data_IF_690389986711
#
_entry.id   IF_690389986711
#
_cell.length_a   1.000
_cell.length_b   1.000
_cell.length_c   1.000
_cell.angle_alpha   90.00
_cell.angle_beta   90.00
_cell.angle_gamma   90.00
#
_symmetry.space_group_name_H-M   'P 1'
#
loop_
_entity.id
_entity.type
_entity.pdbx_description
1 polymer ?
#
# COMPACT_ATOMS: atom_id res chain seq x y z
N UNK A 1 -1.93 -3.83 1.91
CA UNK A 1 -1.11 -4.71 3.14
C UNK A 1 -1.02 -5.68 3.00
N UNK A 2 -0.47 -6.93 4.09
CA UNK A 2 -0.93 -8.24 3.92
C UNK A 2 -0.39 -8.78 5.54
N UNK A 3 -1.57 -9.31 6.05
CA UNK A 3 -1.31 -10.17 7.46
C UNK A 3 -0.87 -11.68 7.56
N UNK A 4 0.07 -12.14 7.99
CA UNK A 4 0.59 -13.26 8.07
C UNK A 4 1.24 -13.60 9.56
N UNK A 5 1.37 -14.91 10.07
CA UNK A 5 2.51 -15.41 11.04
C UNK A 5 3.82 -15.10 10.72
N UNK A 6 4.18 -15.22 9.31
CA UNK A 6 5.89 -15.03 9.50
C UNK A 6 6.02 -14.03 7.85
N UNK A 7 7.20 -13.72 7.89
CA UNK A 7 7.74 -12.89 6.27
C UNK A 7 7.19 -13.64 5.16
N UNK A 8 6.34 -14.19 4.68
CA UNK A 8 5.77 -15.21 3.47
C UNK A 8 5.24 -14.59 2.48
N UNK A 9 4.59 -13.30 3.42
CA UNK A 9 3.91 -11.96 2.21
C UNK A 9 4.34 -11.04 1.80
N UNK A 10 5.82 -11.30 1.98
CA UNK A 10 6.51 -10.03 1.31
C UNK A 10 6.76 -10.18 0.39
N UNK A 11 7.10 -11.48 -0.27
CA UNK A 11 7.00 -11.64 -1.40
C UNK A 11 5.88 -11.84 -2.13
N UNK A 12 4.79 -12.38 -1.95
CA UNK A 12 3.46 -11.75 -2.21
C UNK A 12 3.05 -10.39 -2.64
N UNK A 13 3.10 -9.59 -1.60
CA UNK A 13 2.92 -8.63 -2.03
C UNK A 13 4.30 -7.87 -3.43
N UNK A 14 5.30 -7.97 -3.02
CA UNK A 14 6.32 -7.87 -4.27
C UNK A 14 5.69 -8.33 -5.27
N UNK A 15 5.43 -9.52 -5.62
CA UNK A 15 4.78 -10.53 -7.07
C UNK A 15 3.40 -9.34 -7.35
N UNK A 16 2.51 -9.05 -6.82
CA UNK A 16 1.08 -8.51 -6.84
C UNK A 16 2.02 -6.61 -7.24
N UNK A 17 2.97 -6.22 -6.93
CA UNK A 17 3.16 -4.76 -7.04
C UNK A 17 3.99 -4.77 -8.81
N UNK A 18 4.44 -6.14 -8.88
CA UNK A 18 4.78 -6.06 -10.53
C UNK A 18 3.43 -5.95 -11.44
N UNK A 19 2.22 -6.14 -11.30
CA UNK A 19 1.61 -6.20 -12.03
C UNK A 19 0.54 -4.64 -12.39
N UNK A 20 0.84 -4.31 -11.10
CA UNK A 20 0.94 -2.48 -10.84
C UNK A 20 1.82 -1.27 -11.52
N UNK A 21 3.07 -1.98 -11.58
CA UNK A 21 4.38 -1.31 -12.45
C UNK A 21 3.66 -1.99 -14.05
N UNK A 22 3.44 -2.75 -14.05
CA UNK A 22 3.05 -3.12 -15.64
C UNK A 22 1.91 -1.92 -16.10
N UNK A 23 0.89 -1.74 -15.52
CA UNK A 23 -0.17 -1.15 -15.67
C UNK A 23 0.11 0.46 -15.31
N UNK A 24 1.30 0.84 -15.29
CA UNK A 24 1.50 2.27 -14.79
C UNK A 24 0.78 3.15 -13.99
N UNK A 25 0.52 2.38 -12.73
CA UNK A 25 -0.58 2.66 -11.64
C UNK A 25 0.53 2.80 -10.64
N UNK A 26 0.06 3.91 -9.91
CA UNK A 26 0.50 4.59 -8.69
C UNK A 26 0.48 3.47 -7.70
N UNK A 27 2.03 3.02 -7.44
CA UNK A 27 1.79 2.21 -5.66
C UNK A 27 2.26 2.88 -4.62
N UNK A 28 1.23 3.48 -3.18
CA UNK A 28 1.55 3.81 -2.54
C UNK A 28 2.60 2.78 -1.14
N UNK A 29 3.71 3.89 -1.00
CA UNK A 29 4.93 2.94 -0.36
C UNK A 29 3.90 3.59 1.42
N UNK A 30 4.76 3.10 2.89
CA UNK A 30 5.18 3.38 4.02
C UNK A 30 6.60 3.63 4.71
N UNK A 31 6.61 2.95 5.36
CA UNK A 31 7.56 3.36 6.38
C UNK A 31 8.82 2.12 6.18
N UNK A 32 7.97 1.27 5.83
CA UNK A 32 8.99 -0.14 5.53
C UNK A 32 8.13 -1.20 4.34
N UNK A 33 7.47 -2.25 4.33
CA UNK A 33 7.29 -3.78 3.80
C UNK A 33 6.23 -3.78 4.06
N UNK A 34 4.82 -3.31 3.18
CA UNK A 34 3.69 -3.47 3.31
C UNK A 34 2.87 -4.39 4.37
N UNK A 35 3.55 -4.96 5.52
CA UNK A 35 3.28 -6.19 5.78
C UNK A 35 2.68 -6.07 7.52
N UNK A 36 2.39 -6.99 8.12
CA UNK A 36 2.27 -7.17 9.70
C UNK A 36 2.29 -8.45 10.07
N UNK A 37 2.73 -8.76 11.02
CA UNK A 37 3.05 -10.35 11.63
C UNK A 37 1.98 -10.36 12.50
N UNK A 38 0.82 -11.86 12.63
CA UNK A 38 0.07 -11.83 13.64
C UNK A 38 -0.84 -12.84 12.97
N UNK A 39 -1.19 -14.40 13.68
CA UNK A 39 -2.05 -15.11 12.54
C UNK A 39 -3.91 -14.43 13.56
N UNK A 40 -3.71 -13.82 14.42
CA UNK A 40 -5.24 -12.87 14.60
C UNK A 40 -4.94 -11.79 14.98
N UNK A 41 -6.03 -10.78 15.21
CA UNK A 41 -6.22 -9.45 15.80
C UNK A 41 -5.47 -9.56 17.06
N UNK A 42 -5.39 -10.11 17.73
CA UNK A 42 -4.62 -9.55 18.64
C UNK A 42 -3.02 -9.89 19.15
N UNK A 43 -2.60 -10.80 18.60
CA UNK A 43 -1.19 -11.06 17.99
C UNK A 43 -0.75 -9.88 16.79
N UNK A 44 -1.51 -9.73 16.14
CA UNK A 44 -1.10 -8.61 14.99
C UNK A 44 -1.23 -6.65 16.19
N UNK A 45 -1.85 -7.15 16.83
CA UNK A 45 -1.77 -5.48 17.90
C UNK A 45 -0.69 -5.17 18.81
N UNK A 46 -0.03 -6.73 18.68
CA UNK A 46 1.86 -6.80 19.45
C UNK A 46 2.59 -6.49 18.47
N UNK A 47 2.23 -6.67 16.95
CA UNK A 47 3.45 -6.31 16.02
C UNK A 47 3.47 -4.72 15.85
N UNK A 48 3.89 -3.48 16.91
CA UNK A 48 3.99 -2.60 16.88
C UNK A 48 4.82 -1.37 15.74
N UNK A 49 5.62 -2.40 14.95
CA UNK A 49 6.29 -1.92 14.03
C UNK A 49 5.05 -1.76 12.79
N UNK A 50 4.17 -3.47 12.60
CA UNK A 50 3.77 -3.60 11.23
C UNK A 50 2.89 -2.48 11.62
N UNK A 51 1.85 -2.05 13.04
CA UNK A 51 0.71 -0.70 13.08
C UNK A 51 1.77 0.49 12.51
N UNK A 52 2.76 0.56 13.05
CA UNK A 52 3.09 2.45 12.62
C UNK A 52 3.14 1.84 10.99
N UNK A 53 3.44 1.01 10.20
CA UNK A 53 3.38 0.74 8.86
C UNK A 53 2.33 0.79 8.81
N UNK A 54 1.19 0.43 8.36
CA UNK A 54 -0.38 0.60 8.59
C UNK A 54 -0.72 1.93 8.69
N UNK A 55 -0.35 2.18 9.55
CA UNK A 55 -0.49 4.10 9.98
C UNK A 55 -0.26 4.80 9.27
N UNK A 56 1.60 4.59 8.66
CA UNK A 56 1.59 5.59 7.57
C UNK A 56 1.17 5.15 6.25
N UNK A 57 1.06 4.22 5.79
CA UNK A 57 0.52 3.34 4.31
C UNK A 57 -0.78 4.19 4.46
N UNK A 58 -2.08 4.20 5.80
CA UNK A 58 -3.32 4.83 5.25
C UNK A 58 -3.31 6.08 5.19
N UNK A 59 -2.11 6.92 6.00
CA UNK A 59 -1.66 8.38 5.77
C UNK A 59 -1.50 8.64 4.39
N UNK A 60 -0.61 7.88 3.93
CA UNK A 60 -0.12 8.43 2.73
C UNK A 60 -1.25 8.02 1.05
N UNK A 61 -2.01 7.09 1.49
CA UNK A 61 -2.75 6.39 0.88
C UNK A 61 -4.45 7.54 0.81
N UNK A 62 -4.44 8.01 2.06
CA UNK A 62 -5.44 9.23 2.08
C UNK A 62 -5.25 10.46 1.16
N UNK A 63 -3.98 10.98 1.61
CA UNK A 63 -3.35 12.30 0.69
C UNK A 63 -3.38 11.63 -0.16
N UNK A 64 -3.07 10.89 -0.95
CA UNK A 64 -3.26 10.33 -2.55
C UNK A 64 -4.38 10.39 -2.91
N UNK A 65 -5.41 9.93 -2.47
CA UNK A 65 -6.68 10.18 -2.49
C UNK A 65 -6.98 11.36 -2.76
N UNK A 66 -7.22 12.55 -1.93
CA UNK A 66 -7.37 13.57 -1.73
C UNK A 66 -6.77 14.38 -2.86
N UNK A 67 -5.53 13.76 -3.41
CA UNK A 67 -4.59 14.73 -4.78
C UNK A 67 -5.39 14.18 -5.70
N UNK A 68 -5.43 12.40 -6.39
CA UNK A 68 -6.21 12.68 -7.21
C UNK A 68 -7.86 12.98 -7.28
N UNK A 69 -8.62 13.07 -6.24
CA UNK A 69 -9.75 14.08 -6.18
C UNK A 69 -9.56 15.44 -6.84
N UNK A 70 -8.79 15.94 -6.11
CA UNK A 70 -8.24 17.44 -6.68
C UNK A 70 -7.88 17.29 -8.05
N UNK A 71 -7.20 16.83 -8.49
CA UNK A 71 -6.32 16.64 -10.13
C UNK A 71 -7.79 16.34 -11.21
N UNK A 72 -8.40 15.24 -10.90
CA UNK A 72 -9.82 15.39 -11.65
C UNK A 72 -10.55 16.26 -11.63
N UNK A 73 -10.97 17.03 -10.07
CA UNK A 73 -11.51 18.56 -10.67
C UNK A 73 -10.95 19.49 -11.51
N UNK A 74 -9.53 19.92 -11.03
CA UNK A 74 -8.83 20.69 -12.22
C UNK A 74 -8.85 20.08 -13.50
N UNK A 75 -9.02 19.16 -13.88
CA UNK A 75 -8.75 18.63 -14.86
C UNK A 75 -7.61 17.83 -15.37
N UNK A 76 -6.98 17.41 -14.78
CA UNK A 76 -5.47 17.06 -14.71
C UNK A 76 -5.99 15.03 -14.39
N UNK A 77 -6.23 14.57 -15.78
CA UNK A 77 -6.37 13.16 -15.42
C UNK A 77 -5.08 12.81 -15.52
N UNK A 78 -5.38 11.48 -14.79
CA UNK A 78 -3.98 10.01 -14.91
C UNK A 78 -3.46 10.17 -16.27
N UNK A 79 -2.02 10.22 -16.67
CA UNK A 79 -2.24 9.58 -18.17
C UNK A 79 -2.29 8.54 -18.79
N UNK A 80 -3.15 8.72 -20.14
CA UNK A 80 -3.29 7.24 -20.41
C UNK A 80 -1.85 6.55 -21.01
N UNK A 81 -1.85 5.10 -20.01
CA UNK A 81 -1.25 3.97 -20.30
C UNK A 81 -0.73 4.17 -21.39
N UNK A 82 0.46 3.73 -21.60
CA UNK A 82 1.61 3.69 -23.08
C UNK A 82 1.46 2.48 -23.49
N UNK A 83 0.23 1.87 -23.32
CA UNK A 83 0.40 0.20 -23.82
C UNK A 83 -1.39 -0.10 -23.43
#
# INVERSE_FOLDING_TARGET
MASARRAGTMTAIDTINRFFTWGEMPIISSTYWNVIYGNNAQEAREDHEGIRTMIALARNMAWFLKIKELSIKEGIELPEPTK
#
